data_IF_616554205187
#
_entry.id   IF_616554205187
#
_cell.length_a   1.000
_cell.length_b   1.000
_cell.length_c   1.000
_cell.angle_alpha   90.00
_cell.angle_beta   90.00
_cell.angle_gamma   90.00
#
_symmetry.space_group_name_H-M   'P 1'
#
loop_
_entity.id
_entity.type
_entity.pdbx_description
1 polymer ?
#
# COMPACT_ATOMS: atom_id res chain seq x y z
N UNK A 1 -45.02 34.29 51.96
CA UNK A 1 -44.47 34.36 50.59
C UNK A 1 -42.58 34.12 50.75
N UNK A 2 -42.17 32.97 50.61
CA UNK A 2 -40.89 32.45 51.03
C UNK A 2 -39.99 32.19 49.97
N UNK A 3 -39.03 33.60 49.61
CA UNK A 3 -38.09 32.90 48.65
C UNK A 3 -36.98 32.37 48.83
N UNK A 4 -36.86 31.33 48.45
CA UNK A 4 -35.97 30.51 48.51
C UNK A 4 -34.51 30.50 47.24
N UNK A 5 -33.32 31.27 47.65
CA UNK A 5 -32.36 31.65 46.91
C UNK A 5 -31.67 30.31 46.88
N UNK A 6 -31.52 29.87 45.89
CA UNK A 6 -30.32 28.57 45.45
C UNK A 6 -29.25 29.01 45.04
N UNK A 7 -28.19 28.88 45.68
CA UNK A 7 -27.03 29.22 45.19
C UNK A 7 -26.24 27.79 44.62
N UNK A 8 -25.67 27.09 43.31
CA UNK A 8 -25.40 26.36 42.72
C UNK A 8 -23.52 26.28 42.67
N UNK A 9 -22.90 25.66 43.68
CA UNK A 9 -21.57 25.66 43.73
C UNK A 9 -20.98 24.67 42.71
N UNK A 10 -20.61 25.02 41.47
CA UNK A 10 -20.05 24.30 40.08
C UNK A 10 -18.58 24.08 40.53
N UNK A 11 -18.20 22.38 41.19
CA UNK A 11 -16.82 22.12 41.45
C UNK A 11 -16.42 21.86 40.01
N UNK A 12 -15.09 22.28 39.90
CA UNK A 12 -14.37 22.20 38.68
C UNK A 12 -13.47 21.13 38.75
N UNK A 13 -13.95 19.89 37.56
CA UNK A 13 -13.19 18.41 37.76
C UNK A 13 -11.48 18.65 36.89
N UNK A 14 -10.25 18.89 37.33
CA UNK A 14 -9.57 18.74 36.27
C UNK A 14 -9.00 17.48 36.22
N UNK A 15 -8.43 17.64 34.83
CA UNK A 15 -8.11 16.63 34.01
C UNK A 15 -6.55 16.79 33.39
N UNK A 16 -5.55 15.60 34.04
CA UNK A 16 -4.26 15.78 33.50
C UNK A 16 -3.37 15.52 32.17
N UNK A 17 -2.41 16.63 31.76
CA UNK A 17 -2.54 16.72 30.06
C UNK A 17 -1.46 15.58 30.38
N UNK A 18 -0.91 14.38 29.47
CA UNK A 18 -0.01 13.82 29.38
C UNK A 18 0.99 14.76 28.15
N UNK A 19 2.32 14.70 28.62
CA UNK A 19 3.70 15.30 27.91
C UNK A 19 4.09 14.04 27.05
N UNK A 20 4.31 14.06 25.71
CA UNK A 20 5.05 12.88 24.85
C UNK A 20 5.99 14.15 24.36
N UNK A 21 7.54 13.30 24.92
CA UNK A 21 8.81 14.34 24.46
C UNK A 21 9.15 12.92 23.55
N UNK A 22 9.55 13.25 22.19
CA UNK A 22 9.95 12.54 21.03
C UNK A 22 11.12 13.19 21.34
N UNK A 23 12.43 11.93 21.10
CA UNK A 23 13.58 12.47 21.46
C UNK A 23 14.30 12.16 19.77
N UNK A 24 14.29 13.10 19.17
CA UNK A 24 15.59 12.64 17.48
C UNK A 24 17.01 12.15 17.30
N UNK A 25 16.85 11.21 17.45
CA UNK A 25 19.37 10.45 16.98
C UNK A 25 19.45 11.56 16.00
N UNK A 26 20.12 11.93 16.00
CA UNK A 26 21.23 12.14 15.37
C UNK A 26 22.34 11.08 14.61
N UNK A 27 22.35 10.43 13.42
CA UNK A 27 23.78 9.95 12.86
C UNK A 27 24.35 10.59 12.17
N UNK A 28 25.44 10.36 12.51
CA UNK A 28 26.76 11.89 11.96
C UNK A 28 28.07 10.26 10.97
N UNK A 29 28.19 10.45 9.42
CA UNK A 29 28.81 8.89 9.02
C UNK A 29 30.09 10.31 9.17
N UNK A 30 30.98 9.93 9.37
CA UNK A 30 32.53 10.44 8.92
C UNK A 30 33.09 9.53 8.05
N UNK A 31 33.39 10.36 6.79
CA UNK A 31 34.12 9.76 5.71
C UNK A 31 35.50 10.08 6.13
N UNK A 32 36.48 9.07 5.57
CA UNK A 32 37.98 9.23 6.00
C UNK A 32 38.48 8.82 4.66
N UNK A 33 39.08 9.87 3.66
CA UNK A 33 40.12 9.82 2.67
C UNK A 33 41.48 9.67 2.39
N UNK A 34 42.33 8.56 2.20
CA UNK A 34 43.78 8.25 2.28
C UNK A 34 44.00 8.07 1.11
N UNK A 35 44.97 9.37 0.66
CA UNK A 35 45.90 9.50 -0.24
C UNK A 35 46.92 8.73 -0.56
N UNK A 36 46.99 8.51 -1.66
CA UNK A 36 48.53 7.68 -2.18
C UNK A 36 49.46 8.41 -2.68
N UNK A 37 51.04 8.01 -1.72
CA UNK A 37 51.92 9.01 -2.70
C UNK A 37 52.70 7.38 -2.93
N UNK A 38 53.73 8.04 -4.48
CA UNK A 38 54.56 6.93 -5.24
C UNK A 38 55.83 7.83 -5.11
N UNK A 39 56.61 6.76 -4.76
CA UNK A 39 58.38 7.19 -5.09
C UNK A 39 58.81 5.86 -5.58
N UNK A 40 59.69 6.38 -7.06
CA UNK A 40 60.11 5.49 -7.45
C UNK A 40 61.91 5.81 -6.95
N UNK A 41 63.05 4.38 -7.45
CA UNK A 41 64.04 4.34 -8.21
C UNK A 41 64.70 3.08 -8.69
N UNK A 42 65.17 3.44 -9.84
CA UNK A 42 66.00 2.14 -10.64
C UNK A 42 67.58 1.79 -9.60
N UNK A 43 67.89 0.95 -10.60
CA UNK A 43 68.82 0.67 -10.95
C UNK A 43 69.24 -0.93 -11.12
N UNK A 44 69.59 -1.65 -12.09
CA UNK A 44 70.37 -2.52 -12.83
C UNK A 44 71.07 -4.11 -12.43
N UNK A 45 71.09 -5.17 -12.83
CA UNK A 45 70.98 -5.51 -14.15
C UNK A 45 71.32 -7.35 -13.84
N UNK A 46 71.17 -8.55 -14.61
CA UNK A 46 70.40 -9.79 -14.74
C UNK A 46 70.99 -10.84 -14.57
N UNK A 47 70.18 -11.13 -13.39
CA UNK A 47 70.38 -13.11 -13.53
C UNK A 47 68.81 -13.80 -13.95
N UNK A 48 69.46 -14.31 -14.81
CA UNK A 48 68.53 -15.43 -15.59
C UNK A 48 68.16 -16.52 -14.45
N UNK A 49 67.09 -16.74 -14.01
CA UNK A 49 66.22 -18.26 -13.96
C UNK A 49 64.84 -18.49 -13.71
N UNK A 50 64.05 -19.20 -14.29
CA UNK A 50 62.72 -20.18 -14.31
C UNK A 50 61.74 -19.75 -13.84
N UNK A 51 60.89 -19.30 -14.90
CA UNK A 51 59.05 -19.48 -15.18
C UNK A 51 59.06 -20.96 -14.09
N UNK A 52 58.41 -20.53 -13.22
CA UNK A 52 57.54 -20.98 -11.81
C UNK A 52 56.19 -21.16 -12.58
N UNK A 53 55.43 -22.61 -12.62
CA UNK A 53 54.02 -22.62 -13.22
C UNK A 53 53.11 -22.08 -12.33
N UNK A 54 53.09 -21.09 -11.73
CA UNK A 54 52.38 -19.79 -11.34
C UNK A 54 52.35 -18.63 -11.69
N UNK A 55 52.56 -18.53 -13.01
CA UNK A 55 52.85 -17.12 -14.04
C UNK A 55 51.50 -17.78 -14.89
N UNK A 56 50.46 -18.99 -14.31
CA UNK A 56 49.26 -18.85 -15.45
C UNK A 56 48.21 -18.54 -14.72
N UNK A 57 48.25 -18.05 -13.36
CA UNK A 57 47.15 -17.43 -13.18
C UNK A 57 47.70 -16.10 -12.89
N UNK A 58 48.10 -15.37 -13.91
CA UNK A 58 47.77 -13.77 -14.12
C UNK A 58 45.75 -13.64 -14.59
N UNK A 59 45.02 -13.65 -13.71
CA UNK A 59 43.52 -12.67 -14.03
C UNK A 59 43.71 -12.12 -15.08
N UNK A 60 43.09 -12.79 -16.16
CA UNK A 60 42.53 -11.90 -17.37
C UNK A 60 41.16 -11.19 -16.34
N UNK A 61 42.05 -10.25 -16.52
CA UNK A 61 40.95 -9.35 -15.72
C UNK A 61 39.57 -9.20 -16.17
N UNK A 62 38.72 -8.82 -14.88
CA UNK A 62 37.26 -9.22 -14.92
C UNK A 62 36.75 -7.37 -15.68
N UNK A 63 37.44 -7.08 -16.06
CA UNK A 63 37.02 -5.73 -16.75
C UNK A 63 36.51 -6.11 -18.36
N UNK A 64 36.95 -7.09 -18.79
CA UNK A 64 36.17 -7.28 -20.63
C UNK A 64 34.83 -8.08 -20.35
N UNK A 65 34.39 -8.64 -19.05
CA UNK A 65 33.36 -9.18 -19.36
C UNK A 65 32.06 -8.12 -18.60
N UNK A 66 32.35 -7.66 -17.88
CA UNK A 66 31.39 -6.46 -16.97
C UNK A 66 31.23 -5.59 -17.72
N UNK A 67 32.89 -4.96 -18.91
CA UNK A 67 31.82 -4.15 -19.62
C UNK A 67 31.06 -4.19 -21.21
N UNK A 68 31.04 -5.41 -21.60
CA UNK A 68 30.91 -6.55 -22.61
C UNK A 68 28.80 -6.57 -21.60
N UNK A 69 28.69 -6.91 -20.43
CA UNK A 69 27.71 -7.06 -19.78
C UNK A 69 26.87 -5.84 -19.48
N UNK A 70 27.82 -4.56 -19.35
CA UNK A 70 26.95 -3.56 -19.25
C UNK A 70 26.61 -2.82 -20.49
N UNK A 71 27.24 -3.15 -21.88
CA UNK A 71 27.16 -2.97 -23.33
C UNK A 71 25.40 -3.76 -23.30
N UNK A 72 25.08 -4.66 -23.35
CA UNK A 72 24.07 -5.93 -23.37
C UNK A 72 23.22 -5.21 -22.62
N UNK A 73 23.33 -5.02 -21.38
CA UNK A 73 22.34 -4.46 -20.14
C UNK A 73 21.63 -3.12 -21.29
N UNK A 74 22.72 -1.99 -21.73
CA UNK A 74 22.55 -0.91 -22.42
C UNK A 74 21.72 -1.04 -23.55
N UNK A 75 21.52 -1.80 -24.46
CA UNK A 75 21.45 -2.02 -25.69
C UNK A 75 20.20 -2.41 -25.23
N UNK A 76 19.71 -3.49 -24.19
CA UNK A 76 18.59 -4.02 -23.92
C UNK A 76 18.04 -2.91 -23.51
N UNK A 77 18.44 -1.73 -22.41
CA UNK A 77 17.68 -0.79 -22.08
C UNK A 77 17.52 0.09 -22.76
N UNK A 78 17.90 0.35 -23.83
CA UNK A 78 17.59 1.34 -24.77
C UNK A 78 16.14 0.93 -25.88
N UNK A 79 16.92 -0.49 -26.27
CA UNK A 79 15.51 -0.82 -26.97
C UNK A 79 14.01 -0.95 -26.49
N UNK A 80 14.36 -1.12 -25.08
CA UNK A 80 12.75 -0.88 -24.02
C UNK A 80 12.80 0.69 -24.05
N UNK A 81 13.60 1.40 -23.81
CA UNK A 81 12.60 2.61 -23.92
C UNK A 81 12.28 2.91 -25.42
N UNK A 82 13.34 2.69 -25.97
CA UNK A 82 12.55 3.15 -27.83
C UNK A 82 11.25 2.55 -27.91
N UNK A 83 11.46 1.29 -27.91
CA UNK A 83 9.26 0.91 -28.28
C UNK A 83 8.77 0.43 -26.92
N UNK A 84 9.09 0.68 -26.06
CA UNK A 84 7.72 0.86 -24.52
C UNK A 84 7.67 2.23 -24.10
N UNK A 85 8.42 3.02 -24.23
CA UNK A 85 8.68 4.42 -23.64
C UNK A 85 9.42 4.23 -22.30
N UNK A 86 9.48 5.23 -21.55
CA UNK A 86 9.00 5.25 -20.15
C UNK A 86 7.79 4.70 -19.32
N UNK A 87 8.04 4.05 -18.47
CA UNK A 87 6.61 4.18 -17.81
C UNK A 87 6.68 5.76 -17.32
N UNK A 88 5.67 6.60 -17.35
CA UNK A 88 4.82 7.51 -17.08
C UNK A 88 4.63 7.44 -15.53
N UNK A 89 5.41 7.67 -14.73
CA UNK A 89 5.43 8.32 -13.54
C UNK A 89 4.48 8.96 -12.90
N UNK A 90 3.43 8.48 -13.35
CA UNK A 90 1.83 9.61 -12.89
C UNK A 90 2.54 10.26 -11.54
N UNK A 91 3.43 11.75 -11.52
CA UNK A 91 3.39 12.31 -10.37
C UNK A 91 2.13 12.88 -10.10
N UNK A 92 0.94 12.09 -9.35
CA UNK A 92 -0.52 12.31 -8.93
C UNK A 92 0.40 13.70 -7.36
N UNK A 93 0.67 14.52 -7.73
CA UNK A 93 0.66 15.40 -6.73
C UNK A 93 -0.96 15.68 -6.12
N UNK A 94 -1.30 14.63 -5.51
CA UNK A 94 -2.66 14.67 -4.33
C UNK A 94 -2.75 15.71 -3.99
N UNK A 95 -1.90 16.74 -3.99
CA UNK A 95 -2.01 18.12 -3.15
C UNK A 95 -1.79 19.47 -4.02
N UNK A 96 -2.72 20.07 -4.46
CA UNK A 96 -2.24 20.91 -5.35
C UNK A 96 -0.95 22.37 -4.72
N UNK A 97 -0.48 23.09 -6.13
CA UNK A 97 0.50 23.71 -5.85
C UNK A 97 0.10 24.98 -4.75
N UNK A 98 -1.65 25.29 -4.89
CA UNK A 98 -2.19 26.00 -4.32
C UNK A 98 -2.47 25.67 -2.56
N UNK A 99 -2.80 24.60 -2.42
CA UNK A 99 -3.30 23.71 -1.17
C UNK A 99 -2.16 24.21 -0.30
N UNK A 100 -0.61 23.86 -1.12
CA UNK A 100 0.81 23.81 -0.27
C UNK A 100 0.78 25.21 0.13
N UNK A 101 0.43 26.44 -0.80
CA UNK A 101 0.93 27.91 -0.39
C UNK A 101 0.04 27.99 0.94
N UNK A 102 -1.41 27.27 1.22
CA UNK A 102 -2.47 27.69 1.64
C UNK A 102 -1.56 26.97 3.55
N UNK A 103 -1.27 25.93 2.89
CA UNK A 103 -0.63 25.57 4.06
C UNK A 103 0.54 26.12 4.64
N UNK A 104 1.42 26.21 3.95
CA UNK A 104 2.35 27.68 4.52
C UNK A 104 2.25 28.62 4.93
N UNK A 105 0.75 29.23 4.30
CA UNK A 105 0.25 30.52 5.41
C UNK A 105 0.08 30.32 6.30
N UNK A 106 -1.35 29.23 6.75
CA UNK A 106 -1.37 28.70 7.95
C UNK A 106 0.22 28.78 8.95
N UNK A 107 0.85 28.29 8.73
CA UNK A 107 2.02 28.23 9.65
C UNK A 107 2.76 29.36 9.59
N UNK A 108 2.56 30.21 9.03
CA UNK A 108 3.20 31.97 8.79
C UNK A 108 1.98 32.76 10.05
N UNK A 109 1.09 32.00 9.94
CA UNK A 109 -0.17 32.82 10.61
C UNK A 109 -0.04 32.06 12.81
N UNK A 110 0.61 30.95 12.70
CA UNK A 110 0.44 30.39 13.71
C UNK A 110 1.83 30.56 14.45
N UNK A 111 2.93 30.82 13.61
CA UNK A 111 4.28 31.65 13.73
C UNK A 111 3.67 32.81 14.71
N UNK A 112 3.14 34.01 14.19
CA UNK A 112 2.42 34.71 13.99
C UNK A 112 1.41 35.05 15.80
N UNK A 113 0.80 34.21 15.74
CA UNK A 113 0.65 33.49 17.46
C UNK A 113 1.20 33.21 18.54
N UNK A 114 2.75 33.09 18.31
CA UNK A 114 3.66 32.48 19.14
C UNK A 114 4.34 33.68 18.93
N UNK A 115 4.84 35.24 18.43
CA UNK A 115 5.43 35.56 18.43
C UNK A 115 4.91 36.87 19.14
N UNK A 116 3.40 36.51 19.34
CA UNK A 116 2.45 37.79 19.84
C UNK A 116 2.68 38.37 21.08
N UNK A 117 2.85 39.59 21.34
CA UNK A 117 3.40 40.10 22.74
C UNK A 117 1.98 40.58 23.47
N UNK A 118 1.02 41.12 23.00
CA UNK A 118 -0.30 41.55 23.76
C UNK A 118 -1.05 40.18 23.45
N UNK A 119 -2.37 40.44 24.18
CA UNK A 119 -3.21 39.36 24.31
C UNK A 119 -4.28 40.30 23.03
N UNK A 120 -4.31 41.14 22.67
CA UNK A 120 -5.18 41.35 21.47
C UNK A 120 -4.83 41.23 20.01
N UNK A 121 -3.48 41.23 19.88
CA UNK A 121 -2.51 40.41 18.97
C UNK A 121 -2.54 39.25 18.56
N UNK A 122 -2.72 38.75 20.09
CA UNK A 122 -2.78 36.70 19.55
C UNK A 122 -4.33 36.76 19.60
N UNK A 123 -5.55 37.19 19.76
CA UNK A 123 -6.79 37.25 19.67
C UNK A 123 -7.01 37.41 17.96
N UNK A 124 -6.73 38.96 17.61
CA UNK A 124 -6.19 38.77 16.03
C UNK A 124 -5.91 37.50 15.21
N UNK A 125 -4.45 36.99 15.81
CA UNK A 125 -3.81 36.34 14.99
C UNK A 125 -4.29 34.86 14.99
N UNK A 126 -4.71 34.34 15.88
CA UNK A 126 -5.88 33.48 16.16
C UNK A 126 -6.82 33.12 15.36
N UNK A 127 -7.71 34.66 15.50
CA UNK A 127 -8.91 34.73 14.57
C UNK A 127 -8.53 34.56 12.91
N UNK A 128 -7.84 34.99 12.35
CA UNK A 128 -6.89 34.37 10.88
C UNK A 128 -6.34 33.13 10.90
N UNK A 129 -5.57 33.20 11.84
CA UNK A 129 -5.14 31.09 11.83
C UNK A 129 -6.50 30.20 11.58
N UNK A 130 -7.43 30.64 12.38
CA UNK A 130 -8.83 29.79 12.53
C UNK A 130 -9.50 29.84 10.86
N UNK A 131 -9.60 30.78 10.39
CA UNK A 131 -9.95 30.95 9.38
C UNK A 131 -9.09 30.76 7.78
N UNK A 132 -8.05 30.70 8.05
CA UNK A 132 -6.93 29.90 7.05
C UNK A 132 -6.61 28.40 6.89
N UNK A 133 -6.68 28.18 8.45
CA UNK A 133 -7.28 26.37 8.84
C UNK A 133 -8.33 26.08 7.92
N UNK A 134 -9.47 26.96 7.99
CA UNK A 134 -11.17 26.49 7.43
C UNK A 134 -10.26 26.33 5.74
N UNK A 135 -9.62 26.99 5.32
CA UNK A 135 -9.80 27.19 3.81
C UNK A 135 -8.61 25.96 3.28
N UNK A 136 -7.51 25.90 4.21
CA UNK A 136 -6.80 24.78 4.04
C UNK A 136 -7.42 23.42 4.30
N UNK A 137 -8.10 23.32 5.36
CA UNK A 137 -9.46 21.85 4.83
C UNK A 137 -10.07 21.56 3.66
N UNK A 138 -10.83 22.82 3.71
CA UNK A 138 -11.52 23.06 2.21
C UNK A 138 -10.96 22.48 0.90
N UNK A 139 -9.69 23.21 0.84
CA UNK A 139 -8.61 22.80 0.05
C UNK A 139 -8.27 21.38 -0.95
N UNK A 140 -7.92 21.07 0.88
CA UNK A 140 -7.49 19.31 0.92
C UNK A 140 -8.58 18.05 0.52
N UNK A 141 -9.76 18.87 0.82
CA UNK A 141 -10.85 17.57 0.30
C UNK A 141 -10.95 17.95 -0.74
N UNK A 142 -10.72 19.38 -1.83
CA UNK A 142 -10.97 19.37 -3.30
C UNK A 142 -10.40 18.62 -3.90
N UNK A 143 -8.66 18.51 -2.94
CA UNK A 143 -7.64 17.92 -3.87
C UNK A 143 -8.17 16.19 -3.97
N UNK A 144 -8.93 16.37 -2.86
CA UNK A 144 -9.23 14.95 -2.65
C UNK A 144 -10.02 14.21 -3.55
N UNK A 145 -11.02 15.06 -3.86
CA UNK A 145 -12.09 14.86 -4.83
C UNK A 145 -11.78 14.68 -6.24
N UNK A 146 -10.84 15.99 -6.88
CA UNK A 146 -10.10 15.75 -7.60
C UNK A 146 -9.66 14.76 -8.25
N UNK A 147 -8.60 13.67 -7.79
CA UNK A 147 -7.84 12.95 -7.54
C UNK A 147 -8.67 11.62 -7.34
N UNK A 148 -9.82 11.14 -7.01
CA UNK A 148 -11.14 10.12 -7.07
C UNK A 148 -11.82 10.43 -8.26
N UNK A 149 -11.96 11.46 -8.73
CA UNK A 149 -12.42 11.90 -10.10
C UNK A 149 -12.07 11.54 -11.55
N UNK A 150 -10.53 11.95 -11.43
CA UNK A 150 -9.28 11.33 -11.96
C UNK A 150 -9.21 9.77 -12.14
N UNK A 151 -9.36 9.33 -10.65
CA UNK A 151 -9.39 7.32 -10.96
C UNK A 151 -10.49 7.16 -11.76
N UNK A 152 -11.60 7.99 -11.29
CA UNK A 152 -12.96 7.38 -11.59
C UNK A 152 -12.97 7.59 -13.35
N UNK A 153 -12.29 8.45 -13.69
CA UNK A 153 -12.36 9.30 -15.46
C UNK A 153 -11.35 8.31 -15.85
N UNK A 154 -10.31 7.31 -15.60
CA UNK A 154 -9.09 6.56 -15.86
C UNK A 154 -9.89 5.44 -15.67
N UNK A 155 -10.80 4.78 -14.94
CA UNK A 155 -11.56 3.45 -15.30
C UNK A 155 -12.61 3.65 -16.12
N UNK A 156 -13.26 4.22 -15.73
CA UNK A 156 -14.04 4.50 -17.36
C UNK A 156 -13.50 3.99 -18.64
N UNK A 157 -12.23 4.97 -19.19
CA UNK A 157 -11.63 5.18 -20.33
C UNK A 157 -10.91 3.46 -20.40
N UNK A 158 -10.68 2.91 -19.25
CA UNK A 158 -9.94 1.43 -19.41
C UNK A 158 -11.09 0.66 -19.74
N UNK A 159 -12.23 0.99 -19.28
CA UNK A 159 -13.45 0.12 -19.78
C UNK A 159 -14.08 0.09 -21.16
N UNK A 160 -13.64 1.39 -21.05
CA UNK A 160 -14.35 1.05 -23.14
C UNK A 160 -12.98 1.34 -24.02
N UNK A 161 -12.13 1.05 -23.65
CA UNK A 161 -10.49 0.76 -24.52
C UNK A 161 -10.53 -1.21 -23.71
N UNK A 162 -11.41 -1.79 -23.38
CA UNK A 162 -11.56 -3.28 -23.09
C UNK A 162 -9.87 -3.59 -22.19
N UNK A 163 -9.45 -2.81 -21.75
CA UNK A 163 -8.27 -3.27 -20.69
C UNK A 163 -8.71 -3.33 -19.28
N UNK A 164 -9.70 -4.51 -19.69
CA UNK A 164 -9.54 -5.49 -18.02
C UNK A 164 -8.68 -5.26 -16.45
N UNK A 165 -7.45 -5.43 -17.05
CA UNK A 165 -6.59 -5.12 -15.84
C UNK A 165 -6.59 -3.96 -15.19
N UNK A 166 -6.31 -2.91 -15.90
CA UNK A 166 -6.34 -1.59 -15.10
C UNK A 166 -7.68 -1.14 -14.71
N UNK A 167 -8.97 -1.69 -15.22
CA UNK A 167 -10.01 -1.13 -14.74
C UNK A 167 -9.82 -2.15 -13.41
N UNK A 168 -9.42 -3.58 -12.87
CA UNK A 168 -9.61 -4.15 -12.03
C UNK A 168 -8.25 -3.34 -10.96
N UNK A 169 -6.97 -3.11 -10.99
CA UNK A 169 -6.35 -2.08 -10.66
C UNK A 169 -6.55 -0.72 -10.17
N UNK A 170 -7.60 -0.18 -10.94
CA UNK A 170 -8.11 1.46 -10.22
C UNK A 170 -9.34 1.01 -9.55
N UNK A 171 -9.92 -0.12 -9.56
CA UNK A 171 -11.17 -0.36 -9.05
C UNK A 171 -10.51 -0.80 -7.38
N UNK A 172 -9.47 -1.38 -7.41
CA UNK A 172 -8.67 -1.27 -6.41
C UNK A 172 -8.31 -0.78 -5.43
N UNK A 173 -7.65 0.50 -6.08
CA UNK A 173 -7.36 1.61 -5.18
C UNK A 173 -8.27 2.21 -4.98
N UNK A 174 -9.82 2.30 -5.45
CA UNK A 174 -10.73 3.46 -5.35
C UNK A 174 -11.35 2.52 -3.95
N UNK A 175 -11.46 1.27 -3.96
CA UNK A 175 -11.87 0.87 -2.91
C UNK A 175 -11.58 0.78 -1.43
N UNK A 176 -10.02 1.51 -1.73
CA UNK A 176 -9.28 1.13 -0.19
C UNK A 176 -9.26 -0.59 0.59
N UNK A 177 -7.94 0.05 1.70
CA UNK A 177 -8.76 -1.37 2.61
C UNK A 177 -9.69 -1.24 2.88
N UNK A 178 -10.38 -2.08 2.82
CA UNK A 178 -11.28 -2.26 3.69
C UNK A 178 -10.25 -2.99 4.72
N UNK A 179 -10.56 -2.79 5.86
CA UNK A 179 -10.04 -3.67 6.90
C UNK A 179 -11.81 -4.82 6.96
N UNK A 180 -11.12 -6.01 6.09
CA UNK A 180 -11.72 -6.88 6.51
C UNK A 180 -11.36 -7.47 8.29
N UNK A 181 -12.56 -6.87 8.74
CA UNK A 181 -12.88 -7.98 9.79
C UNK A 181 -13.36 -9.46 9.94
N UNK A 182 -12.24 -9.68 10.62
CA UNK A 182 -12.65 -11.13 10.44
C UNK A 182 -13.73 -11.55 10.96
N UNK A 183 -14.50 -11.59 10.01
CA UNK A 183 -16.57 -11.91 10.23
C UNK A 183 -16.26 -13.14 11.52
N UNK A 184 -16.89 -13.13 12.46
CA UNK A 184 -16.99 -14.00 13.58
C UNK A 184 -17.48 -15.66 12.89
N UNK A 185 -16.99 -16.57 12.92
CA UNK A 185 -16.80 -17.95 12.64
C UNK A 185 -17.81 -18.53 13.92
N UNK A 186 -19.03 -18.75 13.33
CA UNK A 186 -19.85 -19.95 14.38
C UNK A 186 -19.51 -21.31 14.79
N UNK A 187 -18.95 -21.77 15.93
CA UNK A 187 -18.89 -23.07 16.37
C UNK A 187 -19.71 -24.08 16.08
N UNK A 188 -19.55 -25.55 15.85
CA UNK A 188 -20.59 -26.39 15.86
C UNK A 188 -21.87 -26.21 16.66
N UNK A 189 -21.79 -25.60 18.01
CA UNK A 189 -22.50 -25.57 19.10
C UNK A 189 -23.27 -24.19 18.83
N UNK A 190 -22.76 -23.37 17.39
CA UNK A 190 -23.78 -22.05 17.32
C UNK A 190 -22.94 -20.83 18.13
N UNK A 191 -21.84 -21.14 19.34
CA UNK A 191 -21.12 -20.06 19.60
C UNK A 191 -20.51 -19.00 18.85
N UNK A 192 -19.97 -17.93 19.10
CA UNK A 192 -19.45 -17.26 18.05
C UNK A 192 -17.93 -17.16 18.60
N UNK A 193 -16.84 -17.62 17.53
CA UNK A 193 -15.71 -17.48 17.41
C UNK A 193 -15.03 -16.82 17.18
N UNK A 194 -14.24 -15.57 18.28
CA UNK A 194 -13.44 -14.13 17.85
C UNK A 194 -12.19 -14.46 17.50
N UNK A 195 -11.51 -15.65 18.25
CA UNK A 195 -10.24 -15.94 18.28
C UNK A 195 -9.40 -16.74 16.83
N UNK A 196 -8.61 -15.85 15.99
CA UNK A 196 -8.09 -16.55 14.76
C UNK A 196 -7.60 -17.88 14.83
N UNK A 197 -7.11 -18.31 15.61
CA UNK A 197 -6.27 -19.92 15.95
C UNK A 197 -7.87 -20.65 15.57
N UNK A 198 -8.93 -20.48 16.69
CA UNK A 198 -10.01 -21.38 16.91
C UNK A 198 -10.85 -21.08 15.48
N UNK A 199 -10.73 -20.21 14.94
CA UNK A 199 -11.72 -19.66 14.04
C UNK A 199 -10.67 -20.67 12.65
N UNK A 200 -9.54 -20.84 12.26
CA UNK A 200 -8.79 -21.83 11.69
C UNK A 200 -8.97 -23.04 12.14
N UNK A 201 -9.16 -23.34 12.94
CA UNK A 201 -9.21 -25.07 13.13
C UNK A 201 -10.58 -25.08 13.47
N UNK A 202 -11.82 -24.23 13.21
CA UNK A 202 -13.07 -24.46 12.84
C UNK A 202 -13.18 -24.65 11.50
N UNK A 203 -12.36 -23.95 10.89
CA UNK A 203 -12.39 -24.24 9.55
C UNK A 203 -11.81 -25.65 8.88
N UNK A 204 -10.48 -26.13 9.44
CA UNK A 204 -9.74 -27.48 9.26
C UNK A 204 -10.56 -28.36 10.16
N UNK A 205 -11.74 -28.34 10.84
CA UNK A 205 -12.82 -29.50 10.95
C UNK A 205 -14.01 -29.40 10.28
N UNK A 206 -14.65 -28.31 9.67
CA UNK A 206 -15.02 -28.24 8.89
C UNK A 206 -15.01 -29.04 7.25
N UNK A 207 -14.08 -28.22 7.01
CA UNK A 207 -13.57 -29.31 5.90
C UNK A 207 -13.24 -30.50 6.01
N UNK A 208 -12.80 -30.90 6.82
CA UNK A 208 -12.32 -32.86 7.31
C UNK A 208 -13.74 -32.89 6.89
N UNK A 209 -14.88 -32.91 7.98
CA UNK A 209 -16.23 -33.51 7.89
C UNK A 209 -16.90 -33.57 6.15
N UNK A 210 -16.47 -32.19 5.56
CA UNK A 210 -17.40 -32.23 4.25
C UNK A 210 -16.47 -32.93 3.50
N UNK A 211 -15.07 -32.99 3.49
CA UNK A 211 -14.12 -33.78 2.43
C UNK A 211 -14.29 -35.45 3.01
N UNK A 212 -13.90 -35.63 3.78
CA UNK A 212 -13.70 -36.70 4.39
C UNK A 212 -14.94 -37.83 5.18
N UNK A 213 -16.32 -37.65 4.51
CA UNK A 213 -17.17 -37.98 4.71
C UNK A 213 -17.28 -39.50 4.50
N UNK A 214 -17.28 -40.16 5.49
CA UNK A 214 -17.58 -41.25 5.06
C UNK A 214 -18.55 -42.06 4.47
N UNK A 215 -18.21 -42.92 4.02
CA UNK A 215 -19.44 -43.89 2.97
C UNK A 215 -20.45 -44.44 4.05
N UNK A 216 -21.99 -43.66 3.85
CA UNK A 216 -23.07 -43.67 4.63
C UNK A 216 -23.07 -45.34 5.16
N UNK A 217 -23.12 -45.75 5.97
CA UNK A 217 -23.29 -46.71 6.58
C UNK A 217 -24.32 -47.86 6.43
N UNK A 218 -25.59 -47.24 5.90
CA UNK A 218 -26.76 -47.52 5.11
C UNK A 218 -26.55 -47.23 3.85
N UNK A 219 -26.48 -48.72 3.31
CA UNK A 219 -26.82 -48.09 1.60
C UNK A 219 -27.83 -47.31 1.76
N UNK A 220 -27.69 -46.31 0.87
CA UNK A 220 -28.62 -45.51 0.47
C UNK A 220 -29.62 -46.77 -0.45
N UNK A 221 -30.98 -47.58 -0.27
CA UNK A 221 -31.74 -47.97 -0.45
C UNK A 221 -32.33 -47.22 -1.40
N UNK A 222 -32.17 -46.64 -2.41
CA UNK A 222 -33.17 -46.66 -3.37
C UNK A 222 -33.53 -47.93 -3.42
N UNK A 223 -34.37 -48.25 -3.31
CA UNK A 223 -35.74 -49.31 -3.82
C UNK A 223 -35.10 -48.41 -5.26
N UNK A 224 -34.46 -49.61 -6.36
CA UNK A 224 -34.52 -49.43 -7.58
C UNK A 224 -35.61 -49.12 -8.18
N UNK A 225 -36.19 -47.99 -8.12
CA UNK A 225 -37.18 -47.25 -9.13
C UNK A 225 -36.79 -47.97 -10.60
N UNK A 226 -36.45 -49.43 -11.23
CA UNK A 226 -36.78 -49.80 -12.33
C UNK A 226 -38.15 -50.03 -12.78
N UNK A 227 -38.78 -48.94 -12.71
CA UNK A 227 -40.04 -48.84 -13.60
C UNK A 227 -39.34 -47.37 -14.64
N UNK A 228 -38.41 -47.76 -15.64
CA UNK A 228 -38.14 -46.78 -16.26
C UNK A 228 -39.67 -45.97 -16.93
N UNK A 229 -39.92 -44.83 -16.54
CA UNK A 229 -40.61 -44.16 -16.91
C UNK A 229 -41.11 -44.01 -18.21
N UNK A 230 -41.65 -44.62 -19.14
CA UNK A 230 -41.64 -44.49 -20.74
C UNK A 230 -41.45 -43.07 -21.06
N UNK A 231 -40.61 -42.52 -21.20
CA UNK A 231 -40.08 -41.42 -21.58
C UNK A 231 -39.37 -41.34 -22.88
N UNK A 232 -40.30 -40.90 -23.65
CA UNK A 232 -39.74 -41.00 -24.88
C UNK A 232 -38.94 -40.48 -25.48
N UNK A 233 -37.72 -41.22 -25.75
CA UNK A 233 -36.21 -40.65 -25.90
C UNK A 233 -35.85 -40.10 -27.31
N UNK A 234 -37.53 -40.57 -28.31
CA UNK A 234 -37.45 -40.24 -29.62
C UNK A 234 -36.81 -38.61 -29.98
N UNK A 235 -36.41 -38.52 -31.35
CA UNK A 235 -37.01 -37.28 -31.81
C UNK A 235 -37.73 -36.31 -31.98
N UNK A 236 -38.50 -35.20 -31.28
CA UNK A 236 -38.83 -34.69 -30.89
C UNK A 236 -40.09 -33.81 -31.96
N UNK A 237 -41.35 -34.51 -31.70
CA UNK A 237 -42.43 -34.44 -32.93
C UNK A 237 -42.51 -32.94 -33.75
N UNK A 238 -42.74 -32.58 -35.31
CA UNK A 238 -42.89 -30.98 -35.28
C UNK A 238 -44.25 -30.41 -34.37
N UNK A 239 -45.45 -30.80 -34.23
CA UNK A 239 -45.96 -30.76 -33.14
C UNK A 239 -46.00 -30.38 -32.24
N UNK A 240 -44.59 -31.09 -31.33
CA UNK A 240 -44.34 -30.61 -30.06
C UNK A 240 -43.61 -28.49 -30.02
N UNK A 241 -42.92 -28.69 -31.42
CA UNK A 241 -41.68 -27.56 -31.23
C UNK A 241 -42.65 -26.23 -32.25
N UNK A 242 -43.96 -26.45 -32.21
CA UNK A 242 -44.75 -25.18 -32.65
C UNK A 242 -46.18 -24.86 -31.95
N UNK A 243 -45.29 -24.78 -30.83
CA UNK A 243 -45.73 -24.12 -29.33
C UNK A 243 -45.36 -22.66 -29.12
#
# INVERSE_FOLDING_TARGET
MNTTTNTTITTATATPTTTTTNTTTTTTTTTTNTTTTTTNNNNNEPKFKTLTPLGIYQKKRGTTMDRNWKGIKGAITSTCHDVLGHKKHHHNECITVDTLDKIQERRNREAAINTSRTRSEKAKSQAEYTEVNKQVNRSIRTDKRKYVEYLAMTAEKAASEGSMRELCDITKKLSGNHRKSEQPVKSKEGEVITNIEEQRNRWVEHFKELLNRPAPLNPTNSELALTDLPIDVGPPTIKEISM
#
